data_IF_989476110663
#
_entry.id   IF_989476110663
#
_cell.length_a   1.000
_cell.length_b   1.000
_cell.length_c   1.000
_cell.angle_alpha   90.00
_cell.angle_beta   90.00
_cell.angle_gamma   90.00
#
_symmetry.space_group_name_H-M   'P 1'
#
loop_
_entity.id
_entity.type
_entity.pdbx_description
1 polymer ?
#
# COMPACT_ATOMS: atom_id res chain seq x y z
N UNK A 1 -11.37 24.91 -9.51
CA UNK A 1 -12.08 25.74 -8.52
C UNK A 1 -12.98 27.35 -9.56
N UNK A 2 -11.78 28.14 -9.63
CA UNK A 2 -12.53 29.18 -10.06
C UNK A 2 -14.21 29.30 -10.94
N UNK A 3 -13.78 27.98 -12.41
CA UNK A 3 -14.85 28.04 -12.94
C UNK A 3 -16.29 27.54 -11.97
N UNK A 4 -16.24 26.72 -11.29
CA UNK A 4 -17.07 26.07 -10.53
C UNK A 4 -17.39 27.16 -9.76
N UNK A 5 -16.92 27.55 -8.67
CA UNK A 5 -17.17 29.11 -7.82
C UNK A 5 -17.84 29.81 -8.79
N UNK A 6 -17.88 30.38 -10.29
CA UNK A 6 -18.15 31.24 -10.58
C UNK A 6 -19.58 30.37 -11.30
N UNK A 7 -20.00 29.81 -11.15
CA UNK A 7 -21.30 28.68 -11.54
C UNK A 7 -22.39 28.29 -10.30
N UNK A 8 -21.56 28.44 -9.38
CA UNK A 8 -22.41 28.30 -7.95
C UNK A 8 -22.62 29.88 -7.55
N UNK A 9 -22.06 31.07 -7.72
CA UNK A 9 -22.88 31.86 -8.01
C UNK A 9 -24.02 32.54 -8.80
N UNK A 10 -23.99 31.47 -9.67
CA UNK A 10 -25.21 32.15 -11.06
C UNK A 10 -26.22 31.09 -10.47
N UNK A 11 -26.09 30.08 -10.39
CA UNK A 11 -27.14 29.28 -9.98
C UNK A 11 -26.85 28.21 -8.57
N UNK A 12 -27.69 28.34 -7.33
CA UNK A 12 -27.49 27.43 -6.67
C UNK A 12 -27.72 26.23 -6.81
N UNK A 13 -27.26 25.38 -7.47
CA UNK A 13 -27.40 24.03 -7.68
C UNK A 13 -26.60 22.90 -6.56
N UNK A 14 -27.46 22.03 -5.99
CA UNK A 14 -27.14 20.98 -5.18
C UNK A 14 -25.93 20.36 -5.49
N UNK A 15 -26.33 19.55 -6.70
CA UNK A 15 -25.17 19.03 -7.25
C UNK A 15 -23.59 19.59 -7.81
N UNK A 16 -24.00 20.32 -8.44
CA UNK A 16 -22.58 21.39 -8.30
C UNK A 16 -21.68 21.88 -7.16
N UNK A 17 -22.70 21.87 -5.66
CA UNK A 17 -21.70 21.93 -4.37
C UNK A 17 -21.24 20.81 -4.12
N UNK A 18 -21.89 19.93 -4.29
CA UNK A 18 -21.34 18.33 -4.10
C UNK A 18 -20.01 17.81 -5.15
N UNK A 19 -20.32 18.23 -6.12
CA UNK A 19 -18.76 18.32 -7.00
C UNK A 19 -17.52 19.06 -7.06
N UNK A 20 -18.00 20.22 -6.26
CA UNK A 20 -17.34 21.30 -5.62
C UNK A 20 -15.93 20.34 -4.74
N UNK A 21 -17.07 20.23 -3.69
CA UNK A 21 -16.74 19.50 -2.18
C UNK A 21 -15.84 18.03 -2.66
N UNK A 22 -16.29 17.34 -3.39
CA UNK A 22 -15.59 16.17 -4.46
C UNK A 22 -13.89 16.67 -4.72
N UNK A 23 -14.11 17.88 -5.67
CA UNK A 23 -13.07 18.27 -6.41
C UNK A 23 -12.01 18.93 -5.33
N UNK A 24 -12.61 19.48 -4.08
CA UNK A 24 -11.43 20.17 -3.33
C UNK A 24 -11.02 18.78 -2.63
N UNK A 25 -11.44 17.92 -2.12
CA UNK A 25 -11.22 16.09 -1.43
C UNK A 25 -10.20 16.34 -1.92
N UNK A 26 -10.53 15.56 -3.86
CA UNK A 26 -9.55 14.83 -4.51
C UNK A 26 -7.83 16.13 -4.04
N UNK A 27 -8.34 17.25 -4.79
CA UNK A 27 -6.83 17.96 -4.23
C UNK A 27 -6.62 18.26 -3.18
N UNK A 28 -6.93 18.08 -2.20
CA UNK A 28 -6.49 18.16 -1.04
C UNK A 28 -5.43 16.85 -0.78
N UNK A 29 -5.83 15.13 -1.25
CA UNK A 29 -5.17 14.44 -1.04
C UNK A 29 -4.25 14.43 -2.39
N UNK A 30 -4.28 14.90 -3.44
CA UNK A 30 -3.40 15.43 -4.16
C UNK A 30 -1.66 16.32 -4.07
N UNK A 31 -2.03 17.17 -2.99
CA UNK A 31 -1.23 17.87 -2.45
C UNK A 31 -0.23 16.98 -1.12
N UNK A 32 -1.18 16.41 -0.50
CA UNK A 32 -0.48 15.67 0.77
C UNK A 32 0.11 14.59 0.50
N UNK A 33 -0.28 14.03 -0.90
CA UNK A 33 0.80 13.22 -1.23
C UNK A 33 1.83 13.43 -2.25
N UNK A 34 1.83 14.95 -2.83
CA UNK A 34 2.73 15.60 -3.31
C UNK A 34 4.24 16.09 -2.07
N UNK A 35 3.28 16.60 -1.33
CA UNK A 35 4.53 17.05 0.13
C UNK A 35 4.89 16.02 0.68
N UNK A 36 4.32 14.77 0.68
CA UNK A 36 4.88 13.27 1.47
C UNK A 36 5.97 13.45 0.80
N UNK A 37 5.78 13.48 -0.94
CA UNK A 37 7.17 12.69 -2.11
C UNK A 37 8.20 13.90 -1.75
N UNK A 38 7.96 15.13 -1.43
CA UNK A 38 9.39 16.33 -1.10
C UNK A 38 9.60 15.82 0.14
N UNK A 39 9.09 15.63 1.08
CA UNK A 39 9.48 15.23 2.48
C UNK A 39 10.44 14.61 2.91
N UNK A 40 9.81 12.98 2.32
CA UNK A 40 10.01 11.93 2.67
C UNK A 40 10.92 11.14 1.06
N UNK A 41 10.48 11.44 -0.50
CA UNK A 41 10.87 11.10 -1.24
C UNK A 41 9.67 9.89 -1.51
N UNK A 42 8.58 9.55 -0.85
CA UNK A 42 7.94 8.63 -1.10
C UNK A 42 6.55 8.87 -0.68
N UNK A 43 5.22 8.75 -2.08
CA UNK A 43 3.85 9.00 -1.99
C UNK A 43 3.29 7.82 -0.71
N UNK A 44 2.15 8.87 -0.25
CA UNK A 44 1.35 8.50 0.90
C UNK A 44 0.82 6.87 0.54
N UNK A 45 0.08 6.92 -0.75
CA UNK A 45 0.01 5.87 -1.81
C UNK A 45 -1.47 5.87 -0.83
N UNK A 46 -2.18 6.81 -0.07
CA UNK A 46 -3.82 6.58 0.44
C UNK A 46 -5.04 6.82 -0.18
N UNK A 47 -5.21 5.51 -0.98
CA UNK A 47 -6.47 5.64 -2.23
C UNK A 47 -7.32 5.64 -0.77
N UNK A 48 -8.62 6.39 -1.09
CA UNK A 48 -9.97 6.30 -0.47
C UNK A 48 -10.89 4.83 -0.90
N UNK A 49 -10.51 4.52 -1.74
CA UNK A 49 -11.19 2.83 -2.16
C UNK A 49 -10.52 1.72 -2.10
N UNK A 50 -8.89 2.05 -1.75
CA UNK A 50 -8.55 1.13 -1.09
C UNK A 50 -8.29 1.13 0.79
N UNK A 51 -8.90 2.11 1.38
CA UNK A 51 -8.63 2.22 2.88
C UNK A 51 -9.20 1.05 3.58
N UNK A 52 -8.43 0.04 4.25
CA UNK A 52 -8.50 -0.96 5.18
C UNK A 52 -8.48 -2.99 3.93
N UNK A 53 -8.56 -1.86 2.58
CA UNK A 53 -8.45 -3.23 1.56
C UNK A 53 -6.65 -3.76 1.68
N UNK A 54 -6.04 -2.89 1.56
CA UNK A 54 -4.19 -2.95 1.45
C UNK A 54 -3.73 -4.13 2.37
N UNK A 55 -3.17 -5.29 2.13
CA UNK A 55 -2.32 -6.35 2.74
C UNK A 55 -1.61 -4.93 3.94
N UNK A 56 -1.37 -4.03 3.94
CA UNK A 56 -0.69 -3.85 5.23
C UNK A 56 -1.87 -3.50 6.52
N UNK A 57 -3.44 -2.79 6.01
CA UNK A 57 -4.01 -2.96 6.77
C UNK A 57 -4.57 -4.16 7.32
N UNK A 58 -4.72 -5.18 6.94
CA UNK A 58 -4.73 -6.83 7.41
C UNK A 58 -3.69 -6.68 8.29
N UNK A 59 -2.42 -6.91 8.14
CA UNK A 59 -1.14 -6.50 8.46
C UNK A 59 -1.61 -6.30 9.80
N UNK A 60 -1.44 -4.61 9.70
CA UNK A 60 -1.61 -4.12 10.93
C UNK A 60 -3.13 -4.79 11.74
N UNK A 61 -3.96 -4.91 11.58
CA UNK A 61 -5.32 -5.33 12.59
C UNK A 61 -4.65 -6.32 13.09
N UNK A 62 -4.04 -7.51 12.36
CA UNK A 62 -3.34 -9.04 12.31
C UNK A 62 -2.73 -8.50 13.89
N UNK A 63 -1.47 -7.55 13.74
CA UNK A 63 -0.55 -7.56 14.47
C UNK A 63 -1.32 -6.88 15.86
N UNK A 64 -2.76 -5.95 16.33
CA UNK A 64 -3.39 -5.21 17.12
C UNK A 64 -3.75 -6.74 17.92
N UNK A 65 -4.44 -7.11 16.74
CA UNK A 65 -5.20 -8.74 17.29
C UNK A 65 -4.17 -9.62 17.98
N UNK A 66 -3.98 -10.28 17.24
CA UNK A 66 -3.18 -11.46 17.50
C UNK A 66 -1.08 -11.38 16.93
N UNK A 67 -0.27 -10.70 18.28
CA UNK A 67 0.83 -10.17 17.79
C UNK A 67 1.38 -11.69 17.06
N UNK A 68 1.24 -12.84 18.03
CA UNK A 68 2.34 -14.39 17.46
C UNK A 68 1.61 -14.40 16.23
N UNK A 69 0.08 -14.62 15.75
CA UNK A 69 -0.04 -15.03 14.49
C UNK A 69 0.84 -14.12 13.57
N UNK A 70 1.33 -12.35 13.66
CA UNK A 70 1.91 -12.18 13.10
C UNK A 70 3.11 -12.06 12.60
N UNK A 71 3.63 -12.44 13.91
CA UNK A 71 5.45 -12.72 13.94
C UNK A 71 5.24 -14.59 13.12
N UNK A 72 4.72 -15.35 13.46
CA UNK A 72 4.90 -16.56 12.65
C UNK A 72 4.77 -16.55 11.12
N UNK A 73 3.63 -15.55 10.78
CA UNK A 73 3.45 -15.50 9.22
C UNK A 73 4.65 -14.88 8.86
N UNK A 74 5.13 -13.74 9.69
CA UNK A 74 6.55 -13.17 8.77
C UNK A 74 7.73 -14.40 9.09
N UNK A 75 8.14 -14.73 9.95
CA UNK A 75 8.85 -16.33 10.19
C UNK A 75 8.51 -16.88 8.43
N UNK A 76 7.23 -17.36 8.24
CA UNK A 76 6.68 -18.20 7.01
C UNK A 76 7.65 -17.31 6.16
N UNK A 77 7.32 -16.15 5.54
CA UNK A 77 7.59 -15.57 4.68
C UNK A 77 9.21 -15.43 4.48
N UNK A 78 10.19 -15.47 5.71
CA UNK A 78 11.38 -15.39 5.64
C UNK A 78 11.97 -17.21 5.36
N UNK A 79 11.49 -18.12 5.74
CA UNK A 79 11.75 -19.56 5.35
C UNK A 79 11.26 -19.86 3.84
N UNK A 80 10.29 -19.08 3.30
CA UNK A 80 9.76 -19.10 1.98
C UNK A 80 11.25 -18.39 1.13
N UNK A 81 11.81 -17.64 2.00
CA UNK A 81 12.53 -16.44 0.80
C UNK A 81 13.77 -17.32 0.54
N UNK A 82 14.48 -17.89 2.05
CA UNK A 82 15.18 -18.72 2.13
C UNK A 82 15.75 -19.92 0.99
N UNK A 83 14.00 -20.36 1.49
CA UNK A 83 13.75 -21.53 0.01
C UNK A 83 13.73 -21.58 -1.06
N UNK A 84 13.00 -20.44 -1.75
CA UNK A 84 12.86 -20.47 -3.10
C UNK A 84 14.50 -19.69 -3.72
N UNK A 85 15.58 -19.19 -2.81
CA UNK A 85 17.25 -18.49 -3.07
C UNK A 85 17.83 -19.78 -3.18
N UNK A 86 17.38 -20.96 -2.43
CA UNK A 86 17.89 -22.52 -2.71
C UNK A 86 17.71 -23.26 -3.58
N UNK A 87 16.69 -22.99 -4.12
CA UNK A 87 15.90 -23.69 -5.37
C UNK A 87 16.50 -23.20 -6.33
N UNK A 88 16.49 -21.51 -6.88
CA UNK A 88 17.54 -20.99 -7.83
C UNK A 88 18.57 -21.68 -8.06
N UNK A 89 19.15 -22.18 -7.15
CA UNK A 89 20.57 -22.65 -6.92
C UNK A 89 21.01 -23.97 -7.71
N UNK A 90 19.94 -24.80 -7.21
CA UNK A 90 19.94 -26.20 -7.81
C UNK A 90 19.67 -26.30 -9.18
N UNK A 91 20.56 -27.66 -9.90
CA UNK A 91 20.51 -27.77 -11.39
C UNK A 91 19.23 -28.45 -11.44
N UNK A 92 18.63 -29.56 -10.96
CA UNK A 92 17.42 -30.57 -10.99
C UNK A 92 16.66 -29.76 -11.30
N UNK A 93 15.99 -28.00 -10.72
CA UNK A 93 15.22 -27.46 -11.20
C UNK A 93 15.15 -26.33 -11.92
N UNK A 94 15.81 -26.35 -13.02
CA UNK A 94 16.19 -25.33 -14.07
C UNK A 94 14.58 -25.04 -15.13
N UNK A 95 14.26 -25.81 -15.25
CA UNK A 95 12.57 -26.00 -15.74
C UNK A 95 11.76 -25.31 -14.86
N UNK A 96 11.59 -25.14 -13.83
CA UNK A 96 10.86 -24.15 -12.67
C UNK A 96 11.47 -23.03 -12.48
N UNK A 97 12.60 -22.20 -12.71
CA UNK A 97 13.41 -21.37 -12.14
C UNK A 97 12.86 -20.22 -12.54
N UNK A 98 11.83 -20.12 -13.54
CA UNK A 98 11.27 -18.55 -14.01
C UNK A 98 10.40 -18.62 -12.52
N UNK A 99 9.36 -19.25 -12.19
CA UNK A 99 8.32 -19.56 -11.00
C UNK A 99 8.80 -19.23 -10.03
N UNK A 100 9.58 -19.89 -9.37
CA UNK A 100 10.82 -20.02 -8.31
C UNK A 100 10.79 -18.34 -8.05
N UNK A 101 11.92 -18.04 -9.05
CA UNK A 101 12.07 -16.60 -9.25
C UNK A 101 10.76 -15.26 -8.86
N UNK A 102 9.75 -15.53 -9.79
CA UNK A 102 8.22 -14.76 -9.01
C UNK A 102 7.99 -15.12 -8.15
N UNK A 103 7.73 -16.30 -7.41
CA UNK A 103 7.56 -16.75 -6.15
C UNK A 103 8.76 -15.44 -4.68
N UNK A 104 9.83 -15.85 -5.29
CA UNK A 104 10.77 -15.37 -4.51
C UNK A 104 10.56 -13.23 -4.67
N UNK A 105 10.40 -13.21 -5.61
CA UNK A 105 9.47 -11.67 -6.08
C UNK A 105 8.43 -11.38 -5.12
N UNK A 106 7.67 -12.45 -5.26
CA UNK A 106 6.21 -11.90 -4.19
C UNK A 106 6.80 -12.18 -2.72
N UNK A 107 7.37 -13.20 -2.53
CA UNK A 107 7.80 -13.10 -0.94
C UNK A 107 8.75 -11.87 -0.23
N UNK A 108 9.57 -11.62 -1.23
CA UNK A 108 9.93 -10.10 -0.70
C UNK A 108 9.50 -9.04 -0.53
N UNK A 109 8.61 -8.83 -1.54
CA UNK A 109 7.54 -7.72 -1.58
C UNK A 109 6.55 -8.35 -0.62
N UNK A 110 6.19 -8.83 -0.19
CA UNK A 110 5.61 -9.05 1.35
C UNK A 110 6.18 -9.22 2.55
N UNK A 111 7.50 -9.28 2.48
CA UNK A 111 8.65 -9.04 3.86
C UNK A 111 8.67 -7.32 4.02
N UNK A 112 8.87 -6.73 2.61
CA UNK A 112 8.98 -5.13 3.13
C UNK A 112 7.64 -4.66 3.45
N UNK A 113 6.31 -5.50 3.62
CA UNK A 113 5.31 -4.64 4.14
C UNK A 113 5.13 -5.02 5.55
N UNK A 114 5.59 -6.36 5.82
CA UNK A 114 5.72 -6.65 7.27
C UNK A 114 6.83 -5.50 7.84
N UNK A 115 8.08 -4.87 7.53
CA UNK A 115 8.79 -4.22 7.52
C UNK A 115 8.17 -2.89 8.08
N UNK A 116 7.43 -2.10 6.84
CA UNK A 116 6.97 -0.80 6.75
C UNK A 116 5.80 -1.20 8.25
N UNK A 117 5.31 -2.07 8.25
CA UNK A 117 3.95 -2.55 9.27
C UNK A 117 4.88 -1.99 10.74
N UNK A 118 6.06 -2.69 10.93
CA UNK A 118 6.65 -2.94 12.11
C UNK A 118 7.40 -1.46 12.32
N UNK A 119 7.92 -0.72 11.42
CA UNK A 119 8.15 0.83 11.17
C UNK A 119 7.47 2.01 11.57
N UNK A 120 6.35 1.70 11.46
CA UNK A 120 5.08 2.62 11.66
C UNK A 120 4.59 1.87 13.11
N UNK A 121 4.84 0.84 13.68
CA UNK A 121 4.37 0.57 15.09
C UNK A 121 5.66 1.02 16.00
N UNK A 122 6.83 1.12 15.68
CA UNK A 122 7.97 2.58 16.31
C UNK A 122 7.82 3.82 16.37
N UNK A 123 7.12 4.08 15.38
CA UNK A 123 6.91 5.80 15.44
C UNK A 123 5.88 6.20 16.22
#
# INVERSE_FOLDING_TARGET
>A
MKQLDELLEKERNAQAVADMAELRIRNLQAFAELQSFNDTGKFLCKHPLLFGRSEIAELMKLLKADPAEFLRQHKNVLDNIKRYRSYIKRTDRKNRRADDLKNLERHREREKLFKMVLEQQNK
#
